data_IF_959629394787
#
_entry.id   IF_959629394787
#
_cell.length_a   1.000
_cell.length_b   1.000
_cell.length_c   1.000
_cell.angle_alpha   90.00
_cell.angle_beta   90.00
_cell.angle_gamma   90.00
#
_symmetry.space_group_name_H-M   'P 1'
#
loop_
_entity.id
_entity.type
_entity.pdbx_description
1 polymer ?
#
# COMPACT_ATOMS: atom_id res chain seq x y z
N UNK A 1 -14.95 -19.99 -5.71
CA UNK A 1 -15.21 -18.55 -5.14
C UNK A 1 -14.02 -17.90 -4.18
N UNK A 2 -12.78 -17.37 -4.69
CA UNK A 2 -12.27 -16.45 -4.17
C UNK A 2 -12.24 -15.49 -3.77
N UNK A 3 -13.37 -14.62 -4.65
CA UNK A 3 -13.44 -13.09 -4.70
C UNK A 3 -14.38 -12.89 -3.50
N UNK A 4 -14.86 -13.55 -2.31
CA UNK A 4 -15.29 -12.61 -1.25
C UNK A 4 -14.46 -12.88 -0.45
N UNK A 5 -13.09 -13.51 -0.54
CA UNK A 5 -12.12 -13.85 0.62
C UNK A 5 -11.60 -12.23 0.60
N UNK A 6 -11.48 -11.75 -0.60
CA UNK A 6 -10.61 -10.12 -0.77
C UNK A 6 -11.38 -9.03 0.07
N UNK A 7 -12.82 -9.04 0.01
CA UNK A 7 -13.68 -7.87 0.84
C UNK A 7 -13.92 -7.77 2.10
N UNK A 8 -13.78 -9.47 2.69
CA UNK A 8 -13.60 -9.95 4.39
C UNK A 8 -12.99 -9.38 5.26
N UNK A 9 -11.78 -8.96 4.74
CA UNK A 9 -10.22 -9.02 5.01
C UNK A 9 -10.13 -7.44 5.19
N UNK A 10 -11.01 -6.34 4.70
CA UNK A 10 -10.82 -5.16 4.91
C UNK A 10 -11.91 -4.72 4.80
N UNK A 11 -12.74 -4.54 6.06
CA UNK A 11 -14.06 -4.08 6.22
C UNK A 11 -14.40 -2.58 6.27
N UNK A 12 -13.15 -1.64 5.85
CA UNK A 12 -13.54 -0.29 5.99
C UNK A 12 -12.79 -0.07 4.82
N UNK A 13 -13.30 0.03 3.36
CA UNK A 13 -12.86 0.52 2.07
C UNK A 13 -13.74 2.16 2.02
N UNK A 14 -12.66 2.52 1.84
CA UNK A 14 -12.89 4.36 1.24
C UNK A 14 -13.52 4.39 0.32
N UNK A 15 -14.67 4.01 -0.15
CA UNK A 15 -15.33 3.94 -1.12
C UNK A 15 -15.59 5.31 -1.51
N UNK A 16 -15.16 5.91 -2.93
CA UNK A 16 -15.21 6.65 -3.57
C UNK A 16 -15.86 6.52 -5.07
N UNK A 17 -17.01 7.08 -5.06
CA UNK A 17 -17.94 7.04 -6.10
C UNK A 17 -17.35 7.68 -7.75
N UNK A 18 -17.73 6.95 -8.82
CA UNK A 18 -17.67 7.52 -9.77
C UNK A 18 -18.27 9.25 -10.48
N UNK A 19 -19.15 9.41 -9.25
CA UNK A 19 -19.88 10.60 -9.12
C UNK A 19 -19.15 11.37 -8.27
N UNK A 20 -17.86 11.30 -8.06
CA UNK A 20 -16.94 11.93 -7.02
C UNK A 20 -16.17 12.83 -7.80
N UNK A 21 -16.58 14.23 -7.78
CA UNK A 21 -15.81 15.13 -8.64
C UNK A 21 -14.34 15.80 -7.91
N UNK A 22 -13.89 15.44 -6.78
CA UNK A 22 -12.58 15.71 -6.01
C UNK A 22 -12.98 17.32 -5.43
N UNK A 23 -11.56 17.69 -5.03
CA UNK A 23 -11.64 18.58 -4.09
C UNK A 23 -11.06 19.80 -5.36
N UNK A 24 -11.56 21.04 -5.08
CA UNK A 24 -10.73 22.61 -5.95
C UNK A 24 -9.20 22.22 -4.86
N UNK A 25 -7.98 22.26 -6.13
CA UNK A 25 -7.20 22.13 -5.82
C UNK A 25 -6.33 23.34 -4.63
N UNK A 26 -6.67 24.78 -5.33
CA UNK A 26 -6.83 26.27 -4.64
C UNK A 26 -6.82 26.11 -2.78
N UNK A 27 -7.47 25.10 -2.64
CA UNK A 27 -7.71 24.37 -1.28
C UNK A 27 -6.06 24.03 -0.19
N UNK A 28 -5.49 23.32 -1.24
CA UNK A 28 -4.38 23.06 -0.43
C UNK A 28 -3.25 23.46 -1.09
N UNK A 29 -2.45 23.00 -0.18
CA UNK A 29 -0.39 23.86 -0.26
C UNK A 29 0.35 22.21 -1.84
N UNK A 30 -0.17 23.08 -2.96
CA UNK A 30 0.03 22.47 -4.22
C UNK A 30 1.60 22.69 -4.50
N UNK A 31 2.91 22.31 -5.06
CA UNK A 31 3.80 22.62 -5.24
C UNK A 31 3.64 23.83 -6.82
N UNK A 32 4.49 24.39 -6.68
CA UNK A 32 3.74 26.00 -7.72
C UNK A 32 4.39 24.99 -9.11
N UNK A 33 5.48 24.37 -9.18
CA UNK A 33 5.47 23.51 -10.91
C UNK A 33 4.56 22.64 -11.35
N UNK A 34 3.47 22.29 -10.33
CA UNK A 34 2.80 21.49 -10.83
C UNK A 34 0.78 22.18 -10.87
N UNK A 35 0.92 23.56 -10.51
CA UNK A 35 -0.11 24.17 -10.28
C UNK A 35 -1.37 24.04 -12.15
N UNK A 36 -0.24 23.89 -13.03
CA UNK A 36 -1.15 24.04 -14.11
C UNK A 36 -1.61 22.31 -14.66
N UNK A 37 -0.67 21.47 -13.92
CA UNK A 37 -0.50 20.07 -14.36
C UNK A 37 -1.81 19.56 -13.68
N UNK A 38 -2.51 19.75 -12.73
CA UNK A 38 -3.73 19.39 -11.55
C UNK A 38 -4.69 20.18 -12.18
N UNK A 39 -5.76 19.15 -12.09
CA UNK A 39 -7.44 19.87 -12.17
C UNK A 39 -8.19 19.97 -10.85
N UNK A 40 -7.90 18.76 -9.91
CA UNK A 40 -8.31 18.74 -8.25
C UNK A 40 -7.39 17.46 -7.84
N UNK A 41 -7.69 17.80 -6.26
CA UNK A 41 -7.09 16.72 -5.55
C UNK A 41 -8.51 15.75 -5.16
N UNK A 42 -8.07 14.50 -5.72
CA UNK A 42 -8.89 13.48 -5.54
C UNK A 42 -8.97 12.91 -4.20
N UNK A 43 -7.67 12.92 -3.54
CA UNK A 43 -7.56 12.20 -2.38
C UNK A 43 -6.59 12.78 -1.67
N UNK A 44 -7.05 13.73 -0.61
CA UNK A 44 -6.33 14.81 0.19
C UNK A 44 -5.35 13.32 0.94
N UNK A 45 -3.70 14.22 0.81
CA UNK A 45 -2.51 13.37 2.02
C UNK A 45 -3.29 13.00 3.48
N UNK A 46 -3.96 13.90 3.98
CA UNK A 46 -4.27 13.66 5.79
C UNK A 46 -5.01 12.45 5.42
N UNK A 47 -6.15 12.04 4.93
CA UNK A 47 -7.10 11.17 4.39
C UNK A 47 -6.28 9.95 3.97
N UNK A 48 -4.82 10.14 3.57
CA UNK A 48 -4.50 8.71 3.09
C UNK A 48 -3.74 8.44 4.19
N UNK A 49 -3.22 9.57 5.32
CA UNK A 49 -2.52 8.72 6.24
C UNK A 49 -3.39 8.26 7.12
N UNK A 50 -4.95 8.68 7.57
CA UNK A 50 -5.77 8.40 8.59
C UNK A 50 -5.91 6.69 7.99
N UNK A 51 -6.11 6.73 6.72
CA UNK A 51 -6.57 4.94 6.15
C UNK A 51 -5.22 4.49 6.40
N UNK A 52 -4.17 5.04 6.08
CA UNK A 52 -2.50 4.09 5.97
C UNK A 52 -2.85 3.26 7.90
N UNK A 53 -2.94 4.41 8.58
CA UNK A 53 -3.21 4.22 9.89
C UNK A 53 -4.06 2.76 10.60
N UNK A 54 -4.92 3.10 9.95
CA UNK A 54 -6.25 2.52 9.89
C UNK A 54 -5.73 0.82 9.47
N UNK A 55 -5.14 0.51 8.32
CA UNK A 55 -5.00 -0.34 7.56
C UNK A 55 -3.76 -0.86 8.67
N UNK A 56 -2.81 -0.43 9.02
CA UNK A 56 -1.56 -1.12 9.95
C UNK A 56 -2.33 -1.31 10.99
N UNK A 57 -3.16 -1.06 11.73
CA UNK A 57 -3.65 -1.48 12.93
C UNK A 57 -4.32 -3.02 12.63
N UNK A 58 -5.43 -3.30 11.23
CA UNK A 58 -6.07 -4.26 10.55
C UNK A 58 -5.09 -5.40 10.24
N UNK A 59 -3.70 -5.26 10.22
CA UNK A 59 -2.68 -5.83 9.59
C UNK A 59 -2.13 -6.46 10.57
N UNK A 60 -1.92 -5.36 11.58
CA UNK A 60 -1.18 -5.73 13.67
C UNK A 60 -2.03 -6.70 13.68
N UNK A 61 -3.65 -6.92 14.01
CA UNK A 61 -4.57 -7.85 14.35
C UNK A 61 -4.43 -9.08 13.97
N UNK A 62 -4.25 -8.83 12.79
CA UNK A 62 -4.86 -10.26 11.64
C UNK A 62 -3.28 -10.95 12.00
N UNK A 63 -2.20 -10.22 11.74
CA UNK A 63 -0.35 -11.17 12.19
C UNK A 63 -0.51 -11.81 13.34
N UNK A 64 -0.93 -10.93 14.18
CA UNK A 64 -0.71 -11.57 15.47
C UNK A 64 0.45 -11.20 15.95
N UNK A 65 0.94 -12.68 16.38
CA UNK A 65 2.34 -12.66 17.16
C UNK A 65 3.18 -13.31 15.67
N UNK A 66 3.09 -13.04 14.83
CA UNK A 66 3.70 -13.56 13.62
C UNK A 66 5.27 -12.98 12.93
N UNK A 67 6.26 -13.37 12.46
CA UNK A 67 6.78 -12.64 12.27
C UNK A 67 5.92 -12.00 10.85
N UNK A 68 6.48 -10.88 10.62
CA UNK A 68 6.02 -9.99 9.23
C UNK A 68 6.92 -9.69 8.16
N UNK A 69 6.70 -9.82 6.92
CA UNK A 69 7.69 -9.62 5.85
C UNK A 69 6.77 -9.07 5.04
N UNK A 70 7.12 -7.74 5.15
CA UNK A 70 6.52 -6.20 4.19
C UNK A 70 6.97 -6.56 2.52
N UNK A 71 6.44 -6.50 1.67
CA UNK A 71 7.48 -6.58 0.18
C UNK A 71 6.62 -5.86 -0.67
N UNK A 72 7.44 -4.66 -0.57
CA UNK A 72 7.31 -3.54 -1.29
C UNK A 72 7.64 -4.03 -2.69
N UNK A 73 6.43 -3.15 -3.80
CA UNK A 73 6.22 -3.07 -5.29
C UNK A 73 6.59 -2.01 -5.65
N UNK A 74 7.60 -1.53 -6.44
CA UNK A 74 8.89 -0.67 -7.07
C UNK A 74 8.19 -0.48 -8.25
N UNK A 75 8.24 0.59 -8.87
CA UNK A 75 8.55 2.10 -8.09
C UNK A 75 7.22 2.94 -6.80
N UNK A 76 5.90 2.76 -7.59
CA UNK A 76 5.06 3.46 -7.02
C UNK A 76 4.47 3.39 -5.66
N UNK A 77 4.74 2.36 -5.27
CA UNK A 77 4.17 1.67 -3.84
C UNK A 77 5.32 2.37 -2.71
N UNK A 78 6.70 2.88 -2.80
CA UNK A 78 7.55 3.23 -1.87
C UNK A 78 6.85 3.88 -0.96
N UNK A 79 5.99 5.20 -1.45
CA UNK A 79 5.76 5.94 -0.32
C UNK A 79 4.60 6.07 0.73
N UNK A 80 4.00 4.80 0.21
CA UNK A 80 2.92 4.36 0.82
C UNK A 80 3.31 3.06 1.77
N UNK A 81 4.19 2.20 1.54
CA UNK A 81 4.82 1.39 2.06
C UNK A 81 5.34 2.09 2.87
N UNK A 82 6.37 2.83 3.11
CA UNK A 82 6.98 3.77 3.52
C UNK A 82 6.20 4.11 5.26
N UNK A 83 4.83 5.07 5.16
CA UNK A 83 4.07 5.19 5.90
C UNK A 83 3.55 4.06 6.51
N UNK A 84 2.86 3.40 5.91
CA UNK A 84 2.37 1.95 6.66
C UNK A 84 3.03 1.47 7.20
N UNK A 85 4.99 1.11 7.03
CA UNK A 85 5.90 0.24 7.84
C UNK A 85 5.84 1.63 8.96
N UNK A 86 6.16 2.96 9.32
CA UNK A 86 6.02 3.65 9.79
C UNK A 86 5.38 3.32 10.98
N UNK A 87 3.67 3.29 10.78
CA UNK A 87 2.44 3.14 11.44
C UNK A 87 2.51 1.42 11.96
N UNK A 88 3.29 0.21 11.23
CA UNK A 88 3.30 -0.58 11.66
C UNK A 88 4.70 -0.74 13.19
N UNK A 89 5.27 -0.43 12.57
CA UNK A 89 7.09 -0.34 13.72
C UNK A 89 6.17 0.65 14.84
N UNK A 90 5.52 1.83 15.05
CA UNK A 90 4.87 2.78 16.10
C UNK A 90 3.41 1.89 16.99
N UNK A 91 3.34 1.08 16.13
CA UNK A 91 2.10 -0.05 16.76
C UNK A 91 3.11 -1.35 17.54
N UNK A 92 3.70 -1.58 16.78
CA UNK A 92 4.93 -2.87 17.50
C UNK A 92 5.69 -2.01 18.57
N UNK A 93 6.21 -1.19 18.45
CA UNK A 93 6.76 -0.81 19.80
C UNK A 93 5.92 0.02 21.06
N UNK A 94 4.85 0.07 20.70
CA UNK A 94 3.92 0.81 21.82
C UNK A 94 2.95 -0.66 22.09
N UNK A 95 3.42 -1.73 21.92
CA UNK A 95 2.04 -2.97 21.75
C UNK A 95 2.98 -3.77 23.26
N UNK A 96 1.96 -4.76 23.77
CA UNK A 96 2.52 -5.48 25.23
C UNK A 96 3.25 -6.65 24.27
N UNK A 97 3.55 -7.21 23.30
CA UNK A 97 3.89 -8.01 22.27
C UNK A 97 4.73 -7.07 21.32
N UNK A 98 6.03 -7.19 21.26
CA UNK A 98 7.19 -7.02 19.58
C UNK A 98 6.84 -8.24 18.63
N UNK A 99 6.47 -8.41 17.24
CA UNK A 99 6.91 -8.93 16.54
C UNK A 99 8.28 -8.44 15.48
N UNK A 100 8.67 -9.15 14.76
CA UNK A 100 9.84 -8.95 13.83
C UNK A 100 9.30 -8.79 12.53
N UNK A 101 9.86 -7.46 12.34
CA UNK A 101 9.41 -7.13 10.56
C UNK A 101 10.67 -7.12 9.84
N UNK A 102 10.59 -7.81 8.56
CA UNK A 102 11.79 -7.73 7.49
C UNK A 102 10.89 -6.92 5.95
N UNK A 103 11.59 -6.59 5.66
CA UNK A 103 11.18 -5.35 4.41
C UNK A 103 12.07 -6.12 3.15
N UNK A 104 11.37 -6.17 2.20
CA UNK A 104 11.99 -6.69 0.71
C UNK A 104 11.24 -5.68 -0.10
N UNK A 105 11.72 -5.57 -1.31
CA UNK A 105 11.74 -4.62 -2.39
C UNK A 105 11.57 -5.51 -3.96
N UNK A 106 10.15 -5.64 -4.77
CA UNK A 106 10.06 -5.88 -5.63
C UNK A 106 10.02 -4.78 -6.87
N UNK A 107 10.74 -4.81 -8.25
CA UNK A 107 10.29 -4.09 -9.37
C UNK A 107 9.79 -4.94 -10.59
N UNK A 108 8.28 -4.72 -10.87
CA UNK A 108 7.64 -5.81 -11.92
C UNK A 108 7.99 -4.90 -12.90
N UNK A 109 7.85 -5.60 -14.08
CA UNK A 109 8.40 -5.32 -15.41
C UNK A 109 7.52 -6.01 -16.18
N UNK A 110 6.13 -5.19 -16.58
CA UNK A 110 5.08 -5.99 -17.43
C UNK A 110 5.48 -5.80 -19.28
N UNK A 111 5.90 -6.48 -20.04
CA UNK A 111 6.07 -6.77 -21.26
C UNK A 111 4.93 -6.94 -22.12
N UNK A 112 4.20 -5.72 -22.80
CA UNK A 112 2.75 -6.24 -23.61
C UNK A 112 3.83 -6.27 -25.22
N UNK A 113 4.16 -7.88 -25.07
CA UNK A 113 3.76 -8.46 -26.62
C UNK A 113 2.67 -8.50 -26.55
N UNK A 114 1.92 -8.11 -28.02
CA UNK A 114 0.52 -8.10 -28.70
C UNK A 114 -0.09 -9.84 -28.75
N UNK A 115 0.20 -10.06 -27.70
CA UNK A 115 -0.22 -12.44 -27.85
C UNK A 115 -0.68 -12.12 -26.39
N UNK A 116 -1.58 -13.00 -26.43
CA UNK A 116 -2.75 -13.51 -25.22
C UNK A 116 -2.49 -13.97 -23.80
N UNK A 117 -0.74 -14.29 -24.22
CA UNK A 117 0.18 -14.74 -22.58
C UNK A 117 0.92 -13.53 -22.21
N UNK A 118 0.48 -12.69 -21.65
CA UNK A 118 0.74 -11.47 -20.91
C UNK A 118 2.31 -12.18 -19.76
N UNK A 119 3.07 -12.13 -19.93
CA UNK A 119 4.37 -12.62 -19.13
C UNK A 119 4.93 -11.36 -18.41
N UNK A 120 4.45 -11.75 -17.16
CA UNK A 120 4.55 -10.07 -16.42
C UNK A 120 6.36 -10.74 -15.40
N UNK A 121 7.13 -10.31 -16.06
CA UNK A 121 8.36 -10.74 -15.18
C UNK A 121 8.96 -9.87 -14.13
N UNK A 122 9.04 -10.61 -12.59
CA UNK A 122 9.72 -10.31 -11.61
C UNK A 122 11.28 -9.91 -11.18
N UNK A 123 11.43 -8.51 -11.50
CA UNK A 123 13.03 -8.24 -11.50
C UNK A 123 13.33 -7.95 -9.58
N UNK A 124 13.50 -8.52 -8.95
CA UNK A 124 13.55 -8.32 -7.66
C UNK A 124 14.86 -8.97 -6.74
N UNK A 125 15.14 -8.47 -5.33
CA UNK A 125 16.26 -9.57 -4.68
C UNK A 125 15.86 -10.84 -4.62
N UNK A 126 17.07 -11.89 -4.54
CA UNK A 126 16.40 -13.36 -4.40
C UNK A 126 14.65 -13.70 -3.65
N UNK A 127 13.33 -13.78 -4.26
CA UNK A 127 12.56 -14.06 -3.59
C UNK A 127 12.17 -15.48 -3.45
N UNK A 128 13.30 -15.98 -3.08
CA UNK A 128 13.97 -17.51 -2.68
C UNK A 128 13.82 -17.03 -1.05
N UNK A 129 14.41 -15.57 -0.57
CA UNK A 129 14.23 -15.56 0.50
C UNK A 129 12.80 -15.56 1.83
N UNK A 130 11.65 -15.69 1.05
CA UNK A 130 10.30 -15.04 0.94
C UNK A 130 9.84 -16.76 1.18
N UNK A 131 10.81 -18.07 0.56
CA UNK A 131 10.16 -19.68 1.10
C UNK A 131 10.45 -19.74 2.42
N UNK A 132 9.20 -19.77 2.98
CA UNK A 132 9.13 -20.77 4.51
C UNK A 132 9.40 -19.99 6.11
N UNK A 133 8.51 -18.57 5.08
CA UNK A 133 8.29 -17.43 6.17
C UNK A 133 6.76 -17.14 6.62
N UNK A 134 5.52 -18.75 6.11
CA UNK A 134 4.56 -18.51 6.34
C UNK A 134 4.38 -19.55 7.68
#
# INVERSE_FOLDING_TARGET
MPWLLVLDVFPFSLQIRDEDSGYNKNLFCIPKHYEEDLERVFIPHGLILDRTERLARDIMQDMGSHHIVALCVLKGGYKFFADLLDHIKALNQNGDKSVPVTVDFVRIKSYCNESPAEKISFIGEELSTLSGKV
#
